data_IF_763273289269
#
_entry.id   IF_763273289269
#
_cell.length_a   1.000
_cell.length_b   1.000
_cell.length_c   1.000
_cell.angle_alpha   90.00
_cell.angle_beta   90.00
_cell.angle_gamma   90.00
#
_symmetry.space_group_name_H-M   'P 1'
#
loop_
_entity.id
_entity.type
_entity.pdbx_description
1 polymer ?
#
# COMPACT_ATOMS: atom_id res chain seq x y z
N UNK A 1 -24.56 -27.91 -15.23
CA UNK A 1 -23.34 -27.54 -14.90
C UNK A 1 -22.47 -26.81 -15.70
N UNK A 2 -22.30 -25.69 -15.09
CA UNK A 2 -22.08 -24.35 -15.99
C UNK A 2 -20.83 -23.95 -15.24
N UNK A 3 -19.50 -24.20 -15.76
CA UNK A 3 -18.10 -24.15 -15.43
C UNK A 3 -17.73 -22.40 -15.93
N UNK A 4 -18.12 -21.61 -15.10
CA UNK A 4 -17.87 -19.70 -15.46
C UNK A 4 -16.48 -20.23 -15.33
N UNK A 5 -15.50 -19.52 -16.38
CA UNK A 5 -14.47 -19.93 -15.99
C UNK A 5 -14.02 -18.08 -15.70
N UNK A 6 -13.74 -17.85 -14.85
CA UNK A 6 -13.30 -16.75 -14.14
C UNK A 6 -12.36 -16.51 -14.99
N UNK A 7 -12.04 -15.78 -16.17
CA UNK A 7 -10.65 -15.46 -16.55
C UNK A 7 -10.21 -13.91 -15.73
N UNK A 8 -9.64 -14.24 -14.87
CA UNK A 8 -8.29 -13.65 -14.16
C UNK A 8 -7.42 -12.88 -15.16
N UNK A 9 -8.01 -11.47 -15.41
CA UNK A 9 -6.93 -10.75 -16.33
C UNK A 9 -5.95 -10.14 -15.56
N UNK A 10 -5.01 -11.37 -15.38
CA UNK A 10 -3.42 -10.76 -15.07
C UNK A 10 -3.49 -9.43 -15.97
N UNK A 11 -3.66 -8.04 -15.09
CA UNK A 11 -2.93 -7.24 -15.44
C UNK A 11 -1.28 -7.33 -15.24
N UNK A 12 -0.96 -7.52 -16.23
CA UNK A 12 0.49 -7.75 -16.53
C UNK A 12 1.42 -5.83 -16.78
N UNK A 13 1.32 -5.98 -15.13
CA UNK A 13 2.19 -3.92 -15.71
C UNK A 13 3.79 -4.10 -16.16
N UNK A 14 3.50 -4.25 -17.30
CA UNK A 14 4.76 -4.43 -18.78
C UNK A 14 4.02 -2.98 -19.06
N UNK A 15 4.90 -2.29 -18.54
CA UNK A 15 4.77 -0.86 -19.85
C UNK A 15 6.00 0.18 -19.35
N UNK A 16 7.35 -0.58 -19.40
CA UNK A 16 8.20 0.32 -19.61
C UNK A 16 7.98 0.61 -21.09
N UNK A 17 7.87 1.64 -21.48
CA UNK A 17 7.59 2.50 -22.71
C UNK A 17 8.93 3.39 -22.48
N UNK A 18 10.33 3.27 -22.57
CA UNK A 18 10.87 4.37 -22.37
C UNK A 18 10.48 5.39 -23.90
N UNK A 19 10.02 6.34 -23.71
CA UNK A 19 9.53 7.59 -24.64
C UNK A 19 8.88 8.93 -23.67
N UNK A 20 9.39 10.04 -23.70
CA UNK A 20 9.21 11.13 -23.50
C UNK A 20 8.74 11.43 -22.02
N UNK A 21 9.85 12.12 -20.89
CA UNK A 21 9.33 12.65 -19.81
C UNK A 21 9.35 13.53 -19.69
N UNK A 22 7.47 13.64 -19.56
CA UNK A 22 6.33 14.41 -19.11
C UNK A 22 6.82 14.18 -17.10
N UNK A 23 7.62 14.97 -16.47
CA UNK A 23 7.44 15.01 -15.25
C UNK A 23 6.22 15.23 -14.80
N UNK A 24 5.49 13.98 -14.46
CA UNK A 24 4.32 14.15 -13.38
C UNK A 24 4.85 14.64 -11.85
N UNK A 25 3.85 15.83 -12.10
CA UNK A 25 4.35 16.52 -11.08
C UNK A 25 3.56 15.69 -9.63
N UNK A 26 4.56 16.51 -8.42
CA UNK A 26 4.41 15.19 -7.03
C UNK A 26 3.05 14.84 -6.93
N UNK A 27 2.10 16.12 -7.09
CA UNK A 27 0.75 15.84 -6.90
C UNK A 27 0.11 15.43 -7.99
N UNK A 28 0.34 14.87 -8.75
CA UNK A 28 0.03 13.83 -9.83
C UNK A 28 0.01 12.31 -9.10
N UNK A 29 1.44 11.94 -8.81
CA UNK A 29 1.60 11.17 -7.97
C UNK A 29 0.82 10.82 -6.75
N UNK A 30 0.68 11.59 -5.93
CA UNK A 30 -0.31 11.33 -4.94
C UNK A 30 -1.73 11.25 -5.47
N UNK A 31 -2.16 11.95 -6.10
CA UNK A 31 -3.70 11.94 -6.60
C UNK A 31 -3.80 10.64 -7.20
N UNK A 32 -2.89 9.78 -7.78
CA UNK A 32 -2.81 8.26 -8.47
C UNK A 32 -2.67 7.15 -6.75
N UNK A 33 -2.10 7.75 -6.55
CA UNK A 33 -1.85 6.80 -5.30
C UNK A 33 -3.10 6.73 -4.62
N UNK A 34 -3.90 7.76 -3.85
CA UNK A 34 -4.78 7.80 -3.67
C UNK A 34 -6.53 7.07 -4.01
N UNK A 35 -6.14 7.12 -5.71
CA UNK A 35 -7.10 6.53 -6.35
C UNK A 35 -6.89 5.10 -6.09
N UNK A 36 -5.62 4.44 -6.22
CA UNK A 36 -5.18 3.21 -6.17
C UNK A 36 -5.41 2.52 -5.24
N UNK A 37 -5.25 3.52 -3.81
CA UNK A 37 -6.09 2.93 -2.50
C UNK A 37 -7.34 3.27 -1.96
N UNK A 38 -8.11 3.78 -2.70
CA UNK A 38 -9.31 3.78 -2.54
C UNK A 38 -10.07 2.31 -3.31
N UNK A 39 -9.52 2.57 -4.93
CA UNK A 39 -10.04 1.15 -5.45
C UNK A 39 -9.57 -0.39 -4.59
N UNK A 40 -8.16 -0.54 -4.06
CA UNK A 40 -7.97 -1.60 -3.10
C UNK A 40 -8.74 -1.93 -1.96
N UNK A 41 -8.95 -0.78 -1.47
CA UNK A 41 -9.84 -0.77 -0.32
C UNK A 41 -11.28 -1.18 -0.53
N UNK A 42 -11.91 -1.16 -1.49
CA UNK A 42 -13.30 -1.42 -2.46
C UNK A 42 -13.18 -3.08 -2.75
N UNK A 43 -11.97 -3.58 -3.49
CA UNK A 43 -11.62 -4.68 -3.70
C UNK A 43 -11.80 -5.67 -2.34
N UNK A 44 -11.08 -4.95 -1.24
CA UNK A 44 -10.60 -5.67 0.28
C UNK A 44 -12.50 -6.34 -0.01
N UNK A 45 -13.13 -5.57 0.52
CA UNK A 45 -14.60 -5.73 0.92
C UNK A 45 -15.22 -6.47 0.10
N UNK A 46 -15.21 -7.18 -1.26
CA UNK A 46 -15.78 -8.29 -2.03
C UNK A 46 -15.04 -9.78 -1.65
N UNK A 47 -13.98 -9.97 -1.15
CA UNK A 47 -13.62 -10.91 -0.89
C UNK A 47 -14.40 -11.55 0.10
N UNK A 48 -14.72 -13.24 0.01
CA UNK A 48 -15.39 -14.04 0.95
C UNK A 48 -14.56 -14.92 1.54
N UNK A 49 -15.14 -15.34 2.61
CA UNK A 49 -14.54 -16.09 3.44
C UNK A 49 -13.61 -17.33 2.51
N UNK A 50 -14.24 -17.82 1.45
CA UNK A 50 -13.88 -19.50 0.80
C UNK A 50 -12.49 -18.28 -0.31
N UNK A 51 -12.49 -16.76 -0.55
CA UNK A 51 -11.51 -16.27 -1.24
C UNK A 51 -10.17 -15.85 -0.22
N UNK A 52 -10.59 -16.37 1.14
CA UNK A 52 -9.41 -15.84 2.17
C UNK A 52 -8.05 -15.91 1.57
N UNK A 53 -7.24 -17.19 1.09
CA UNK A 53 -6.04 -17.79 0.40
C UNK A 53 -5.73 -16.36 -0.26
N UNK A 54 -6.85 -15.93 -1.22
CA UNK A 54 -6.98 -15.16 -2.29
C UNK A 54 -6.34 -13.60 -1.95
N UNK A 55 -7.33 -13.81 -1.03
CA UNK A 55 -7.37 -12.41 -0.38
C UNK A 55 -6.44 -12.02 0.38
N UNK A 56 -5.73 -13.24 1.17
CA UNK A 56 -4.08 -13.14 2.00
C UNK A 56 -2.73 -12.93 0.67
N UNK A 57 -2.92 -13.73 -0.32
CA UNK A 57 -1.94 -13.83 -1.36
C UNK A 57 -1.69 -11.96 -1.59
N UNK A 58 -2.93 -11.53 -1.96
CA UNK A 58 -3.39 -10.49 -2.82
C UNK A 58 -2.62 -8.76 -1.70
N UNK A 59 -3.28 -9.48 -0.50
CA UNK A 59 -3.08 -8.34 0.62
C UNK A 59 -1.10 -8.48 0.73
N UNK A 60 -0.58 -9.65 0.75
CA UNK A 60 0.91 -9.65 0.62
C UNK A 60 1.83 -8.94 0.07
N UNK A 61 0.58 -8.87 -1.90
CA UNK A 61 1.50 -8.24 -2.42
C UNK A 61 1.73 -6.79 -2.49
N UNK A 62 0.55 -6.60 -1.36
CA UNK A 62 0.12 -4.87 -1.64
C UNK A 62 1.37 -4.50 -0.26
N UNK A 63 1.47 -4.75 0.44
CA UNK A 63 2.46 -5.04 2.18
C UNK A 63 4.05 -4.70 1.40
N UNK A 64 4.07 -5.93 0.24
CA UNK A 64 5.44 -5.77 -0.17
C UNK A 64 6.09 -4.92 -0.75
N UNK A 65 4.69 -3.98 -1.50
CA UNK A 65 4.61 -3.00 -2.55
C UNK A 65 5.09 -1.65 -1.54
N UNK A 66 4.25 -1.83 -0.43
CA UNK A 66 4.35 -0.63 0.35
C UNK A 66 5.60 -0.62 1.23
N UNK A 67 6.22 -1.83 1.71
CA UNK A 67 7.41 -2.06 2.05
C UNK A 67 8.77 -1.13 1.29
N UNK A 68 8.71 -1.60 -0.25
CA UNK A 68 9.29 -0.81 -1.40
C UNK A 68 9.09 0.11 -1.33
N UNK A 69 7.93 0.90 -1.20
CA UNK A 69 7.78 2.38 -1.35
C UNK A 69 8.27 3.01 -0.18
N UNK A 70 8.54 2.45 1.38
CA UNK A 70 9.44 3.17 2.65
C UNK A 70 10.33 2.99 2.12
N UNK A 71 11.07 1.94 1.64
CA UNK A 71 12.09 1.68 1.92
C UNK A 71 13.23 3.19 0.67
N UNK A 72 12.09 3.52 -0.66
CA UNK A 72 12.53 4.05 -1.36
C UNK A 72 12.29 5.64 -0.57
N UNK A 73 11.85 5.94 0.38
CA UNK A 73 11.13 6.74 0.74
C UNK A 73 12.33 7.14 1.75
N UNK A 74 12.70 6.09 2.42
CA UNK A 74 14.13 6.54 3.72
C UNK A 74 15.07 6.09 2.86
N UNK A 75 15.38 6.16 1.05
CA UNK A 75 16.26 6.78 0.58
C UNK A 75 16.58 7.93 -0.26
N UNK A 76 15.37 8.74 0.13
CA UNK A 76 15.27 9.98 -0.41
C UNK A 76 15.89 10.66 1.10
N UNK A 77 15.00 10.42 2.07
CA UNK A 77 15.67 11.19 3.21
C UNK A 77 16.99 11.23 3.45
N UNK A 78 17.53 10.00 3.61
CA UNK A 78 18.94 9.95 3.87
C UNK A 78 19.87 10.40 2.93
N UNK A 79 19.62 10.45 1.95
CA UNK A 79 20.00 11.86 0.53
C UNK A 79 20.03 13.42 0.99
N UNK A 80 19.06 13.49 1.85
CA UNK A 80 18.72 15.17 2.37
C UNK A 80 19.76 15.89 3.42
N UNK A 81 19.11 17.07 3.80
CA UNK A 81 19.93 17.80 4.45
C UNK A 81 19.71 16.60 6.18
N UNK A 82 20.31 16.60 6.99
CA UNK A 82 20.54 16.45 8.82
C UNK A 82 19.03 16.96 9.10
N UNK A 83 18.76 18.31 9.31
CA UNK A 83 17.43 18.76 9.66
C UNK A 83 16.52 18.04 9.22
N UNK A 84 16.24 17.55 8.22
CA UNK A 84 14.94 16.61 7.15
C UNK A 84 14.92 15.27 7.59
N UNK A 85 16.61 14.79 7.73
CA UNK A 85 16.65 13.60 8.29
C UNK A 85 15.83 13.22 9.68
N UNK A 86 16.44 14.59 10.55
CA UNK A 86 16.35 14.24 11.75
C UNK A 86 14.83 14.73 12.23
N UNK A 87 13.86 14.94 10.83
CA UNK A 87 12.43 15.31 11.13
C UNK A 87 11.86 14.18 10.74
N UNK A 88 11.90 13.70 9.69
CA UNK A 88 11.55 12.57 8.79
C UNK A 88 11.64 10.81 9.73
N UNK A 89 12.23 10.90 10.21
CA UNK A 89 13.41 9.51 11.08
C UNK A 89 12.03 9.22 12.02
N UNK A 90 11.13 10.15 12.51
CA UNK A 90 10.02 9.57 13.45
C UNK A 90 8.82 9.26 12.91
N UNK A 91 8.79 10.20 11.82
CA UNK A 91 7.79 9.43 10.45
C UNK A 91 7.50 8.59 10.21
N UNK A 92 9.29 8.18 9.33
CA UNK A 92 9.44 6.99 8.71
C UNK A 92 9.32 5.49 9.76
N UNK A 93 9.25 5.91 10.55
CA UNK A 93 9.37 4.32 11.68
C UNK A 93 8.01 4.48 12.08
N UNK A 94 7.53 5.39 12.62
CA UNK A 94 5.67 4.91 12.74
C UNK A 94 5.24 4.08 11.22
N UNK A 95 5.69 4.67 10.22
CA UNK A 95 4.96 4.18 9.27
C UNK A 95 5.57 2.82 8.64
N UNK A 96 6.88 2.48 9.41
CA UNK A 96 7.43 0.63 9.79
C UNK A 96 6.50 0.26 10.56
N UNK A 97 6.42 0.48 11.60
CA UNK A 97 5.78 -0.01 12.72
C UNK A 97 3.78 -0.22 12.58
N UNK A 98 3.54 0.87 11.55
CA UNK A 98 1.83 0.25 11.06
C UNK A 98 2.13 -0.69 9.73
N UNK A 99 2.82 -0.84 9.18
CA UNK A 99 3.62 -1.73 7.95
C UNK A 99 3.37 -3.15 8.89
N UNK A 100 3.94 -3.21 9.90
CA UNK A 100 4.28 -4.37 10.79
C UNK A 100 3.49 -4.61 11.55
N UNK A 101 2.50 -3.65 11.73
CA UNK A 101 1.42 -4.06 12.59
C UNK A 101 -0.10 -4.54 11.11
N UNK A 102 0.40 -4.23 10.25
CA UNK A 102 -0.51 -4.93 9.06
C UNK A 102 0.33 -6.72 8.43
N UNK A 103 0.96 -6.71 8.65
CA UNK A 103 2.00 -8.15 8.84
C UNK A 103 1.09 -8.53 9.50
N UNK A 104 0.80 -8.82 10.84
CA UNK A 104 0.49 -9.21 11.87
C UNK A 104 -1.23 -9.53 11.70
N UNK A 105 -2.05 -8.18 11.12
CA UNK A 105 -3.19 -8.71 11.00
C UNK A 105 -3.49 -9.34 9.76
N UNK A 106 -2.32 -9.25 8.66
CA UNK A 106 -2.42 -10.12 7.58
C UNK A 106 -2.42 -11.56 8.43
N UNK A 107 -1.42 -12.63 9.18
CA UNK A 107 -1.67 -13.54 9.84
C UNK A 107 -2.72 -13.56 10.55
N UNK A 108 -3.59 -12.79 11.09
CA UNK A 108 -4.48 -13.04 11.91
C UNK A 108 -5.53 -13.32 10.57
N UNK A 109 -5.65 -12.54 9.17
CA UNK A 109 -6.54 -12.83 8.30
C UNK A 109 -6.48 -14.34 7.95
N UNK A 110 -5.21 -14.77 7.91
CA UNK A 110 -4.71 -16.12 7.67
C UNK A 110 -5.21 -17.41 8.18
N UNK A 111 -5.53 -17.01 10.04
CA UNK A 111 -6.21 -17.73 10.78
C UNK A 111 -7.66 -17.61 11.23
N UNK A 112 -8.48 -16.75 10.21
CA UNK A 112 -10.00 -16.37 10.35
C UNK A 112 -10.75 -17.69 10.78
N UNK A 113 -11.58 -17.60 11.23
CA UNK A 113 -12.81 -18.39 11.06
C UNK A 113 -13.47 -18.00 10.15
N UNK A 114 -15.16 -18.54 9.42
CA UNK A 114 -16.00 -17.70 8.51
C UNK A 114 -16.58 -16.92 9.45
N UNK A 115 -16.60 -17.16 10.85
CA UNK A 115 -17.55 -16.22 11.91
C UNK A 115 -16.94 -15.03 12.20
N UNK A 116 -15.60 -15.00 12.14
CA UNK A 116 -14.65 -13.96 12.52
C UNK A 116 -13.96 -13.08 11.15
N UNK A 117 -14.08 -13.91 9.90
CA UNK A 117 -13.90 -12.85 8.66
C UNK A 117 -14.09 -12.05 8.13
N UNK A 118 -15.20 -11.41 8.52
CA UNK A 118 -15.98 -9.96 8.28
C UNK A 118 -15.28 -9.11 9.38
N UNK A 119 -14.79 -9.22 10.15
CA UNK A 119 -14.35 -8.53 11.53
C UNK A 119 -12.83 -8.28 11.04
N UNK A 120 -12.18 -9.47 10.90
CA UNK A 120 -10.40 -9.51 10.88
C UNK A 120 -10.56 -8.89 9.28
N UNK A 121 -10.85 -8.67 8.63
CA UNK A 121 -11.06 -8.57 6.58
C UNK A 121 -11.25 -6.81 6.82
N UNK A 122 -12.40 -6.04 7.72
CA UNK A 122 -12.39 -4.83 8.20
C UNK A 122 -11.63 -4.10 8.69
N UNK A 123 -11.28 -4.96 9.96
CA UNK A 123 -9.72 -4.37 10.68
C UNK A 123 -8.60 -4.08 9.73
N UNK A 124 -8.25 -5.56 8.74
CA UNK A 124 -7.03 -4.95 8.32
C UNK A 124 -7.26 -3.64 6.96
N UNK A 125 -8.39 -3.92 6.36
CA UNK A 125 -9.15 -2.43 5.40
C UNK A 125 -8.18 -1.05 6.17
N UNK A 126 -9.25 -0.94 7.29
CA UNK A 126 -8.89 0.33 7.80
C UNK A 126 -7.41 0.32 8.16
N UNK A 127 -6.73 -0.53 8.62
CA UNK A 127 -5.38 -0.21 9.33
C UNK A 127 -4.46 -0.21 7.63
N UNK A 128 -5.02 -0.59 6.50
CA UNK A 128 -4.20 -0.62 5.47
C UNK A 128 -4.51 0.96 4.85
N UNK A 129 -5.45 1.18 5.16
CA UNK A 129 -6.04 2.70 4.14
C UNK A 129 -5.28 3.67 5.35
N UNK A 130 -5.10 3.88 6.63
CA UNK A 130 -4.38 4.51 7.57
C UNK A 130 -3.16 4.72 7.20
N UNK A 131 -2.49 3.29 6.90
CA UNK A 131 -0.65 3.18 6.74
C UNK A 131 -0.72 4.50 4.99
N UNK A 132 -1.90 3.75 4.71
CA UNK A 132 -1.35 4.08 2.96
C UNK A 132 -1.35 5.56 2.88
N UNK A 133 -2.52 6.34 3.87
CA UNK A 133 -2.67 8.09 4.37
C UNK A 133 -1.53 8.40 4.71
N UNK A 134 -0.75 8.12 5.99
CA UNK A 134 -0.06 8.52 7.02
C UNK A 134 1.34 8.48 6.00
N UNK A 135 1.69 6.82 4.84
CA UNK A 135 2.73 7.70 3.91
C UNK A 135 2.26 8.37 2.93
N UNK A 136 1.29 8.84 2.16
CA UNK A 136 1.17 9.79 1.24
C UNK A 136 1.14 11.27 2.14
N UNK A 137 1.22 11.07 3.27
CA UNK A 137 1.78 12.50 3.93
C UNK A 137 2.66 12.57 3.95
N UNK A 138 3.62 11.36 4.60
CA UNK A 138 5.13 11.86 4.74
C UNK A 138 5.64 11.97 3.54
N UNK A 139 5.22 11.03 2.35
CA UNK A 139 5.90 11.73 1.05
C UNK A 139 5.72 13.00 0.32
N UNK A 140 4.82 13.29 0.91
CA UNK A 140 4.14 14.82 0.76
C UNK A 140 4.83 15.71 1.22
N UNK A 141 5.17 15.63 2.61
CA UNK A 141 5.98 16.29 3.52
C UNK A 141 7.59 16.06 3.34
N UNK A 142 8.18 15.32 2.68
CA UNK A 142 9.27 15.01 2.02
C UNK A 142 10.14 16.00 0.86
N UNK A 143 8.67 15.81 -0.02
CA UNK A 143 8.36 16.37 -1.56
C UNK A 143 8.83 17.79 -1.12
N UNK A 144 7.52 18.46 -0.19
CA UNK A 144 7.49 19.79 0.20
C UNK A 144 9.25 20.53 0.53
N UNK A 145 9.86 19.31 1.72
CA UNK A 145 11.23 19.89 1.99
C UNK A 145 12.62 19.80 1.27
N UNK A 146 12.28 18.90 0.44
CA UNK A 146 13.58 19.07 -0.55
C UNK A 146 13.07 18.92 -1.92
N UNK A 147 11.94 19.20 -2.41
CA UNK A 147 11.97 20.06 -3.57
C UNK A 147 12.28 21.66 -3.40
N UNK A 148 13.75 21.79 -4.34
CA UNK A 148 13.44 23.35 -4.62
C UNK A 148 12.21 23.86 -4.87
#
# INVERSE_FOLDING_TARGET
MKNKTLIITLLSIAAFAVGCKKEQTTSQQIENVKTETKQAAQDMKDYTFAQKAEFVAAMQGQLDALNKDLDQLAAKIDSSSDAVKAEAKPKLQALRDQAAQLNKQLDEARNATESTWDSVKAGFQKAYEATKDGFNQARQWVSDKIAP
#
